data_IF_541116615375
#
_entry.id   IF_541116615375
#
_cell.length_a   1.000
_cell.length_b   1.000
_cell.length_c   1.000
_cell.angle_alpha   90.00
_cell.angle_beta   90.00
_cell.angle_gamma   90.00
#
_symmetry.space_group_name_H-M   'P 1'
#
loop_
_entity.id
_entity.type
_entity.pdbx_description
1 polymer ?
#
# COMPACT_ATOMS: atom_id res chain seq x y z
N UNK A 1 3.00 -5.35 12.13
CA UNK A 1 3.08 -6.35 11.49
C UNK A 1 4.25 -6.54 10.61
N UNK A 2 5.04 -7.55 10.61
CA UNK A 2 5.88 -7.63 10.02
C UNK A 2 5.38 -8.18 8.72
N UNK A 3 5.77 -7.56 7.62
CA UNK A 3 5.61 -7.49 6.09
C UNK A 3 5.44 -9.05 5.41
N UNK A 4 6.18 -10.03 6.29
CA UNK A 4 6.46 -11.28 5.64
C UNK A 4 4.99 -12.22 5.98
N UNK A 5 3.92 -11.68 6.56
CA UNK A 5 2.87 -12.45 6.82
C UNK A 5 1.86 -11.89 6.09
N UNK A 6 2.20 -11.21 4.80
CA UNK A 6 0.92 -11.04 3.72
C UNK A 6 0.20 -12.09 2.74
N UNK A 7 -1.24 -12.37 2.92
CA UNK A 7 -1.39 -13.05 1.70
C UNK A 7 -1.05 -12.52 0.57
N UNK A 8 -1.32 -13.47 -0.75
CA UNK A 8 -1.16 -12.68 -2.05
C UNK A 8 -2.85 -11.75 -1.90
N UNK A 9 -3.87 -11.96 -1.39
CA UNK A 9 -5.05 -11.39 -1.72
C UNK A 9 -5.11 -9.84 -0.88
N UNK A 10 -4.63 -10.17 0.68
CA UNK A 10 -4.36 -9.00 1.51
C UNK A 10 -3.59 -8.14 0.70
N UNK A 11 -2.35 -8.66 0.23
CA UNK A 11 -1.45 -7.95 -0.24
C UNK A 11 -1.92 -7.21 -1.80
N UNK A 12 -2.66 -7.66 -2.22
CA UNK A 12 -3.40 -6.50 -3.74
C UNK A 12 -4.53 -5.89 -3.19
N UNK A 13 -5.29 -6.38 -1.83
CA UNK A 13 -6.15 -5.54 -1.29
C UNK A 13 -5.35 -3.99 -1.13
N UNK A 14 -4.24 -4.10 -0.01
CA UNK A 14 -3.72 -3.15 0.40
C UNK A 14 -2.98 -1.98 -0.70
N UNK A 15 -2.71 -2.69 -1.63
CA UNK A 15 -1.86 -1.96 -2.92
C UNK A 15 -3.23 -1.41 -3.70
N UNK A 16 -4.35 -1.99 -4.03
CA UNK A 16 -5.26 -1.30 -4.40
C UNK A 16 -5.94 -0.54 -3.81
N UNK A 17 -6.27 -0.71 -2.30
CA UNK A 17 -6.62 0.36 -1.41
C UNK A 17 -5.78 1.75 -1.37
N UNK A 18 -4.80 1.69 -1.49
CA UNK A 18 -3.44 2.91 -0.93
C UNK A 18 -3.49 3.61 -2.65
N UNK A 19 -3.42 3.03 -3.61
CA UNK A 19 -3.55 3.61 -4.84
C UNK A 19 -4.71 4.07 -5.22
N UNK A 20 -5.98 3.76 -4.62
CA UNK A 20 -7.05 5.01 -4.52
C UNK A 20 -6.90 5.94 -3.94
N UNK A 21 -6.31 5.69 -2.97
CA UNK A 21 -5.84 6.87 -1.90
C UNK A 21 -5.00 8.11 -2.84
N UNK A 22 -4.17 7.60 -3.22
CA UNK A 22 -3.31 8.44 -3.92
C UNK A 22 -3.95 9.35 -4.97
N UNK A 23 -4.51 8.53 -6.00
CA UNK A 23 -5.80 8.77 -6.79
C UNK A 23 -6.82 9.91 -6.49
N UNK A 24 -6.69 9.89 -5.02
CA UNK A 24 -7.97 10.84 -4.66
C UNK A 24 -7.10 12.37 -4.23
N UNK A 25 -5.77 12.16 -4.30
CA UNK A 25 -4.89 13.10 -4.09
C UNK A 25 -4.45 12.91 -2.68
N UNK A 26 -4.68 12.21 -1.91
CA UNK A 26 -4.05 11.65 -0.47
C UNK A 26 -2.37 11.49 -1.03
N UNK A 27 -1.67 12.27 0.04
CA UNK A 27 -0.23 12.21 -0.21
C UNK A 27 0.69 11.23 0.08
N UNK A 28 1.34 10.88 -0.76
CA UNK A 28 2.41 10.06 -0.50
C UNK A 28 3.58 10.09 0.74
N UNK A 29 4.11 8.87 1.23
CA UNK A 29 4.97 9.07 2.10
C UNK A 29 6.12 8.49 1.96
N UNK A 30 6.53 8.06 0.58
CA UNK A 30 8.01 7.78 0.12
C UNK A 30 8.01 8.74 -0.92
N UNK A 31 9.41 9.34 -1.34
CA UNK A 31 9.95 10.64 -2.53
C UNK A 31 9.29 9.69 -3.52
N UNK A 32 8.33 10.43 -4.64
CA UNK A 32 7.54 10.35 -6.07
C UNK A 32 8.97 10.35 -6.74
N UNK A 33 9.20 9.47 -7.51
CA UNK A 33 10.45 9.42 -8.59
C UNK A 33 9.62 9.60 -9.81
N UNK A 34 10.24 9.44 -10.70
CA UNK A 34 10.07 9.25 -12.41
C UNK A 34 8.10 8.86 -12.71
N UNK A 35 7.93 7.74 -11.84
CA UNK A 35 6.64 7.49 -12.19
C UNK A 35 5.30 7.98 -10.97
N UNK A 36 4.45 8.36 -12.30
CA UNK A 36 3.56 9.19 -11.45
C UNK A 36 2.25 8.25 -11.40
N UNK A 37 2.13 6.53 -11.75
CA UNK A 37 1.17 5.53 -11.31
C UNK A 37 1.08 5.46 -9.87
N UNK A 38 -0.50 5.73 -9.51
CA UNK A 38 -0.86 5.59 -7.99
C UNK A 38 -0.20 4.29 -7.64
N UNK A 39 -0.68 2.83 -8.00
CA UNK A 39 -0.05 1.64 -8.56
C UNK A 39 1.22 1.44 -7.60
N UNK A 40 2.15 2.53 -9.07
CA UNK A 40 3.60 2.55 -8.46
C UNK A 40 4.31 2.68 -7.09
N UNK A 41 3.76 4.14 -6.97
CA UNK A 41 3.92 4.69 -5.76
C UNK A 41 3.11 3.97 -4.28
N UNK A 42 2.12 3.10 -4.75
CA UNK A 42 1.84 2.45 -3.61
C UNK A 42 2.69 1.01 -3.46
N UNK A 43 3.13 0.45 -4.21
CA UNK A 43 4.08 -0.73 -4.51
C UNK A 43 5.53 -0.37 -3.55
N UNK A 44 6.08 1.03 -4.04
CA UNK A 44 7.31 1.48 -3.10
C UNK A 44 6.71 1.81 -1.86
N UNK A 45 5.94 2.82 -1.57
CA UNK A 45 5.33 2.66 0.01
C UNK A 45 5.19 0.84 1.23
N UNK A 46 4.87 0.27 0.27
CA UNK A 46 4.47 -1.16 1.05
C UNK A 46 5.66 -1.37 1.04
N UNK A 47 6.75 -1.84 -0.01
CA UNK A 47 8.08 -2.18 0.06
C UNK A 47 9.19 -1.22 1.43
N UNK A 48 8.92 -0.05 1.13
CA UNK A 48 9.27 0.82 2.69
C UNK A 48 8.74 0.66 3.80
N UNK A 49 7.67 0.03 3.88
CA UNK A 49 6.77 -0.64 5.40
C UNK A 49 6.20 0.58 5.90
N UNK A 50 6.32 2.05 4.93
CA UNK A 50 5.52 3.37 5.25
C UNK A 50 3.77 2.83 5.24
N UNK A 51 3.32 1.93 4.66
CA UNK A 51 2.23 1.65 4.07
C UNK A 51 0.94 2.52 5.17
N UNK A 52 0.02 3.11 5.14
CA UNK A 52 -0.58 3.34 6.06
C UNK A 52 -2.08 3.05 6.44
N UNK A 53 -1.63 1.43 6.20
CA UNK A 53 -2.92 0.89 6.28
C UNK A 53 -2.36 -0.52 6.99
N UNK A 54 -3.55 -0.91 7.90
CA UNK A 54 -3.25 -2.70 8.72
C UNK A 54 -4.37 -3.09 7.84
N UNK A 55 -3.85 -4.99 7.94
CA UNK A 55 -4.93 -5.73 7.37
C UNK A 55 -5.67 -6.65 9.42
N UNK A 56 -6.74 -6.51 9.33
CA UNK A 56 -6.95 -6.95 10.34
C UNK A 56 -7.94 -8.43 10.02
N UNK A 57 -7.77 -8.73 10.61
CA UNK A 57 -8.23 -10.41 10.21
C UNK A 57 -9.16 -11.14 11.54
N UNK A 58 -10.62 -11.68 11.24
CA UNK A 58 -11.08 -11.57 11.88
C UNK A 58 -11.44 -13.26 12.20
N UNK A 59 -10.58 -13.53 13.42
CA UNK A 59 -11.05 -15.36 13.47
C UNK A 59 -12.06 -15.18 14.21
N UNK A 60 -12.86 -16.57 13.74
CA UNK A 60 -14.31 -16.71 14.09
C UNK A 60 -14.27 -16.64 15.45
#
# INVERSE_FOLDING_TARGET
MTTENLTRFERARLLGARAIQISMGAKPLVEIGDSLDPIDIAYEELKAGVLPLDVIRYDE
#
